data_IF_733469367772
#
_entry.id   IF_733469367772
#
_cell.length_a   1.000
_cell.length_b   1.000
_cell.length_c   1.000
_cell.angle_alpha   90.00
_cell.angle_beta   90.00
_cell.angle_gamma   90.00
#
_symmetry.space_group_name_H-M   'P 1'
#
loop_
_entity.id
_entity.type
_entity.pdbx_description
1 polymer ?
#
# COMPACT_ATOMS: atom_id res chain seq x y z
N UNK A 1 21.44 -5.75 15.60
CA UNK A 1 20.61 -7.44 15.06
C UNK A 1 20.61 -6.53 13.74
N UNK A 2 21.23 -6.97 12.82
CA UNK A 2 21.13 -6.42 11.53
C UNK A 2 19.71 -7.18 10.97
N UNK A 3 18.16 -6.67 10.95
CA UNK A 3 17.28 -6.82 10.25
C UNK A 3 17.63 -7.32 8.54
N UNK A 4 17.47 -8.24 8.42
CA UNK A 4 17.31 -8.57 6.71
C UNK A 4 16.37 -8.17 6.18
N UNK A 5 17.14 -7.23 4.92
CA UNK A 5 16.13 -6.37 4.16
C UNK A 5 15.10 -7.95 2.91
N UNK A 6 13.61 -7.14 3.01
CA UNK A 6 12.69 -8.55 2.43
C UNK A 6 12.83 -7.54 1.15
N UNK A 7 12.52 -6.60 0.85
CA UNK A 7 12.62 -6.39 -0.20
C UNK A 7 12.90 -5.11 -0.47
N UNK A 8 13.09 -4.63 -1.40
CA UNK A 8 13.36 -3.01 -2.07
C UNK A 8 12.37 -2.26 -3.12
N UNK A 9 12.44 -0.95 -3.07
CA UNK A 9 11.31 -0.23 -3.97
C UNK A 9 11.62 1.21 -4.24
N UNK A 10 11.03 1.88 -5.18
CA UNK A 10 11.20 3.12 -5.98
C UNK A 10 10.40 3.27 -6.80
N UNK A 11 10.51 5.06 -6.68
CA UNK A 11 9.25 5.24 -7.76
C UNK A 11 9.99 5.33 -9.36
N UNK A 12 8.70 6.17 -9.83
CA UNK A 12 9.31 5.48 -11.30
C UNK A 12 10.98 6.35 -12.08
N UNK A 13 11.46 7.16 -11.30
CA UNK A 13 12.07 8.40 -11.60
C UNK A 13 13.54 7.19 -11.17
N UNK A 14 13.19 6.45 -9.73
CA UNK A 14 14.12 6.00 -8.60
C UNK A 14 14.92 6.71 -7.84
N UNK A 15 14.26 8.41 -7.85
CA UNK A 15 14.75 9.56 -7.03
C UNK A 15 14.18 9.77 -5.67
N UNK A 16 13.13 8.72 -5.36
CA UNK A 16 12.71 8.20 -4.29
C UNK A 16 13.11 6.77 -4.26
N UNK A 17 13.48 5.96 -3.12
CA UNK A 17 13.99 4.83 -2.90
C UNK A 17 13.56 4.37 -1.22
N UNK A 18 13.37 3.01 -1.14
CA UNK A 18 13.19 2.40 0.25
C UNK A 18 13.10 1.34 0.40
N UNK A 19 13.14 0.50 1.82
CA UNK A 19 13.68 -0.58 1.75
C UNK A 19 12.98 -1.27 2.95
N UNK A 20 11.75 -2.71 2.51
CA UNK A 20 11.29 -3.15 3.96
C UNK A 20 11.93 -4.35 4.19
N UNK A 21 12.25 -4.16 5.44
CA UNK A 21 12.95 -5.14 6.93
C UNK A 21 12.44 -6.05 7.21
N UNK A 22 10.84 -6.61 6.81
CA UNK A 22 10.12 -7.34 7.06
C UNK A 22 8.99 -7.94 6.15
N UNK A 23 8.41 -8.67 5.93
CA UNK A 23 7.07 -8.75 5.44
C UNK A 23 5.68 -7.88 5.39
N UNK A 24 4.84 -7.70 4.56
CA UNK A 24 3.85 -6.78 4.81
C UNK A 24 3.16 -7.51 5.64
N UNK A 25 1.81 -6.64 6.38
CA UNK A 25 0.85 -7.32 7.58
C UNK A 25 -0.17 -7.82 6.62
N UNK A 26 -0.44 -7.21 5.94
CA UNK A 26 -1.38 -7.82 4.62
C UNK A 26 -1.25 -6.88 3.21
N UNK A 27 -1.54 -7.75 2.03
CA UNK A 27 -1.85 -6.90 0.76
C UNK A 27 -3.18 -6.27 0.36
N UNK A 28 -3.30 -5.26 -0.20
CA UNK A 28 -5.25 -5.10 -0.58
C UNK A 28 -4.92 -4.15 -2.01
N UNK A 29 -6.54 -4.36 -2.84
CA UNK A 29 -6.38 -3.56 -3.42
C UNK A 29 -7.85 -2.89 -3.19
N UNK A 30 -7.72 -1.52 -3.42
CA UNK A 30 -8.32 -0.65 -2.86
C UNK A 30 -9.81 -0.09 -3.98
N UNK A 31 -10.90 -0.04 -4.53
CA UNK A 31 -11.83 0.65 -4.89
C UNK A 31 -12.32 1.85 -5.05
N UNK A 32 -12.41 2.19 -4.15
CA UNK A 32 -12.66 3.84 -3.84
C UNK A 32 -12.23 4.47 -4.87
N UNK A 33 -13.63 5.35 -5.22
CA UNK A 33 -13.31 6.66 -6.32
C UNK A 33 -11.78 7.50 -6.12
N UNK A 34 -11.67 7.66 -5.08
CA UNK A 34 -10.51 8.30 -4.91
C UNK A 34 -8.97 7.90 -4.79
N UNK A 35 -8.98 6.32 -4.46
CA UNK A 35 -7.46 5.26 -5.31
C UNK A 35 -7.85 4.95 -6.19
N UNK A 36 -8.69 5.36 -7.07
CA UNK A 36 -8.90 5.19 -8.66
C UNK A 36 -8.59 6.38 -9.27
N UNK A 37 -9.02 7.22 -8.59
CA UNK A 37 -8.40 8.77 -9.30
C UNK A 37 -6.79 9.01 -8.75
N UNK A 38 -6.20 8.94 -7.81
CA UNK A 38 -4.85 9.12 -7.55
C UNK A 38 -4.06 8.19 -8.13
N UNK A 39 -4.43 7.25 -7.92
CA UNK A 39 -3.36 5.92 -8.81
C UNK A 39 -3.31 5.40 -10.13
N UNK A 40 -4.24 6.80 -10.92
CA UNK A 40 -5.09 6.55 -12.64
C UNK A 40 -5.46 4.77 -12.81
N UNK A 41 -6.03 4.59 -12.40
CA UNK A 41 -6.07 2.69 -12.52
C UNK A 41 -7.50 2.85 -11.64
N UNK A 42 -8.16 1.56 -11.82
CA UNK A 42 -9.44 0.98 -11.60
C UNK A 42 -9.19 0.72 -10.01
N UNK A 43 -7.93 0.98 -9.47
CA UNK A 43 -7.87 0.70 -7.98
C UNK A 43 -6.47 0.75 -7.31
N UNK A 44 -6.06 1.36 -6.23
CA UNK A 44 -5.01 1.15 -5.68
C UNK A 44 -5.03 -0.06 -5.26
N UNK A 45 -2.94 -0.27 -5.25
CA UNK A 45 -2.52 -1.68 -4.64
C UNK A 45 -1.52 -1.00 -3.48
N UNK A 46 -1.71 -1.85 -2.54
CA UNK A 46 -0.70 -1.40 -0.94
C UNK A 46 -0.27 -2.80 -0.48
N UNK A 47 0.57 -2.68 -0.01
CA UNK A 47 1.52 -3.21 1.20
C UNK A 47 1.47 -2.35 2.29
N UNK A 48 0.43 -2.96 3.47
CA UNK A 48 0.43 -2.54 4.82
C UNK A 48 1.81 -3.15 5.37
N UNK A 49 2.91 -2.33 6.15
CA UNK A 49 3.98 -2.90 6.56
C UNK A 49 3.99 -1.60 8.29
N UNK A 50 4.82 -2.34 9.47
CA UNK A 50 4.73 -1.56 10.22
C UNK A 50 5.79 -0.40 9.59
N UNK A 51 6.14 0.86 10.60
CA UNK A 51 6.41 1.68 10.22
C UNK A 51 8.22 1.51 10.89
N UNK A 52 8.11 0.56 11.86
CA UNK A 52 10.12 0.39 11.80
C UNK A 52 10.69 0.02 11.39
N UNK A 53 9.67 -1.57 10.16
CA UNK A 53 10.37 -2.04 9.22
C UNK A 53 10.29 -1.22 7.73
N UNK A 54 9.99 -0.01 7.66
CA UNK A 54 10.30 0.50 6.72
C UNK A 54 11.49 1.69 6.60
N UNK A 55 12.40 2.02 5.80
CA UNK A 55 13.44 2.82 5.81
C UNK A 55 13.63 3.66 4.29
N UNK A 56 13.45 4.72 4.19
CA UNK A 56 13.80 5.36 3.22
C UNK A 56 15.45 5.61 2.98
N UNK A 57 15.35 5.03 1.77
CA UNK A 57 16.83 5.03 1.45
C UNK A 57 17.52 6.21 0.46
N UNK A 58 16.23 6.69 -0.02
CA UNK A 58 16.66 7.73 -1.00
C UNK A 58 15.77 8.88 -1.17
N UNK A 59 16.07 10.06 -1.43
CA UNK A 59 15.12 11.19 -1.65
C UNK A 59 14.51 11.09 -0.68
N UNK A 60 13.59 12.61 -1.00
CA UNK A 60 12.89 13.41 -0.07
C UNK A 60 11.45 13.35 -0.68
N UNK A 61 10.21 12.44 -0.41
CA UNK A 61 9.04 12.75 -0.73
C UNK A 61 8.13 13.73 -0.28
N UNK A 62 6.63 14.27 -1.34
CA UNK A 62 6.21 15.62 -0.77
C UNK A 62 4.93 15.14 -0.36
N UNK A 63 4.35 15.69 0.23
CA UNK A 63 2.75 15.01 0.52
C UNK A 63 2.08 15.74 -0.78
N UNK A 64 1.35 14.69 -1.32
CA UNK A 64 0.58 15.00 -2.55
C UNK A 64 -1.04 14.60 -2.23
N UNK A 65 -1.78 14.13 -3.61
CA UNK A 65 -3.04 13.39 -3.14
C UNK A 65 -4.03 14.42 -2.55
N UNK A 66 -5.13 13.79 -1.71
CA UNK A 66 -6.04 14.35 -0.96
C UNK A 66 -5.35 15.34 0.33
N UNK A 67 -5.92 16.61 0.29
CA UNK A 67 -5.56 17.11 1.46
C UNK A 67 -5.98 17.15 2.00
N UNK A 68 -5.60 16.88 3.64
CA UNK A 68 -6.41 15.95 4.95
C UNK A 68 -5.21 15.73 5.64
N UNK A 69 -5.88 14.64 6.76
CA UNK A 69 -4.91 14.24 7.95
C UNK A 69 -4.31 12.82 7.77
N UNK A 70 -4.49 12.37 6.49
CA UNK A 70 -3.93 11.52 5.84
C UNK A 70 -2.89 12.05 4.86
N UNK A 71 -1.49 11.56 5.18
CA UNK A 71 -0.26 11.89 4.01
C UNK A 71 0.05 11.00 2.99
N UNK A 72 -0.54 11.44 2.20
CA UNK A 72 0.15 10.21 0.84
C UNK A 72 1.12 11.21 -0.16
N UNK A 73 2.39 10.14 -0.07
CA UNK A 73 3.75 11.05 0.00
C UNK A 73 4.07 10.63 -1.54
N UNK A 74 4.52 11.41 -2.51
CA UNK A 74 4.86 11.44 -3.82
C UNK A 74 6.19 11.68 -4.43
N UNK A 75 6.78 10.92 -5.16
CA UNK A 75 8.41 11.29 -5.88
C UNK A 75 7.60 13.69 -6.50
N UNK A 76 8.80 13.93 -5.96
CA UNK A 76 8.30 15.75 -6.53
C UNK A 76 8.88 15.65 -8.00
N UNK A 77 9.74 14.68 -8.28
CA UNK A 77 10.24 14.76 -9.78
C UNK A 77 9.17 14.28 -10.94
N UNK A 78 8.91 12.05 -10.17
CA UNK A 78 8.00 11.80 -11.51
C UNK A 78 6.46 11.96 -10.58
N UNK A 79 6.40 12.69 -9.66
CA UNK A 79 5.11 12.37 -9.05
C UNK A 79 3.94 10.97 -9.14
N UNK A 80 5.06 9.69 -8.77
CA UNK A 80 4.66 8.53 -8.20
C UNK A 80 4.47 8.59 -7.22
N UNK A 81 2.89 7.98 -6.92
CA UNK A 81 2.39 7.91 -5.43
C UNK A 81 3.45 6.62 -4.57
N UNK A 82 4.18 7.24 -3.37
CA UNK A 82 4.97 6.10 -3.30
C UNK A 82 4.56 5.27 -1.90
N UNK A 83 4.20 6.28 -1.25
CA UNK A 83 3.35 5.53 0.14
C UNK A 83 2.37 6.82 1.02
N UNK A 84 1.71 5.58 1.83
CA UNK A 84 0.65 6.55 2.64
C UNK A 84 1.17 6.12 4.26
N UNK A 85 0.86 7.52 4.99
CA UNK A 85 0.85 7.50 6.52
C UNK A 85 -0.60 7.62 6.61
N UNK A 86 -1.50 6.81 6.96
CA UNK A 86 -2.97 6.61 8.16
C UNK A 86 -2.79 7.98 8.80
N UNK A 87 -4.12 8.93 8.94
CA UNK A 87 -4.60 9.36 10.02
C UNK A 87 -4.32 8.89 11.55
N UNK A 88 -3.79 9.41 12.41
CA UNK A 88 -3.59 8.98 13.69
C UNK A 88 -3.30 7.63 13.68
N UNK A 89 -1.97 7.28 13.19
CA UNK A 89 -1.88 5.59 13.37
C UNK A 89 -0.52 5.67 12.29
N UNK A 90 0.46 6.62 13.02
CA UNK A 90 2.00 6.23 13.13
C UNK A 90 2.98 5.05 12.99
N UNK A 91 2.45 4.16 13.55
CA UNK A 91 2.73 3.00 13.56
C UNK A 91 2.36 1.59 12.20
N UNK A 92 1.34 2.47 11.23
CA UNK A 92 1.52 1.58 10.02
C UNK A 92 1.97 2.60 8.89
N UNK A 93 2.88 1.91 7.70
CA UNK A 93 2.85 2.54 6.41
C UNK A 93 2.20 2.08 5.08
N UNK A 94 1.38 2.37 4.64
CA UNK A 94 0.92 2.08 3.61
C UNK A 94 1.51 1.80 1.82
N UNK A 95 2.56 1.35 1.07
CA UNK A 95 3.83 1.13 0.25
C UNK A 95 2.84 0.91 -0.80
N UNK A 96 2.72 1.45 -1.90
CA UNK A 96 2.27 0.65 -3.30
C UNK A 96 2.85 0.10 -3.50
N UNK A 97 2.27 -1.09 -3.82
CA UNK A 97 2.95 -2.54 -3.82
C UNK A 97 3.80 -2.82 -5.33
N UNK A 98 3.14 -1.87 -6.04
CA UNK A 98 3.57 -1.66 -7.56
C UNK A 98 5.00 -1.57 -7.70
N UNK A 99 5.77 -0.80 -6.74
CA UNK A 99 7.11 0.19 -6.40
C UNK A 99 8.28 -0.84 -6.13
N UNK A 100 7.75 -2.40 -5.59
CA UNK A 100 8.29 -3.31 -5.20
C UNK A 100 8.96 -4.12 -6.01
N UNK A 101 10.38 -4.41 -5.55
CA UNK A 101 10.98 -5.69 -6.27
C UNK A 101 9.83 -6.45 -6.41
N UNK A 102 9.87 -7.58 -7.71
CA UNK A 102 8.86 -8.79 -8.12
C UNK A 102 7.63 -8.15 -7.62
N UNK A 103 7.16 -7.30 -7.76
CA UNK A 103 5.52 -7.12 -7.83
C UNK A 103 4.20 -8.15 -7.54
N UNK A 104 4.73 -9.14 -8.42
CA UNK A 104 3.58 -9.89 -8.31
C UNK A 104 3.40 -11.20 -6.99
N UNK A 105 5.20 -11.20 -6.30
CA UNK A 105 4.53 -11.75 -4.91
C UNK A 105 3.68 -10.99 -3.92
N UNK A 106 3.21 -9.44 -4.14
CA UNK A 106 2.48 -8.53 -3.61
C UNK A 106 0.91 -8.78 -4.26
N UNK A 107 0.61 -9.45 -4.69
CA UNK A 107 -1.09 -9.89 -5.49
C UNK A 107 -1.38 -9.23 -4.07
N UNK A 108 -2.76 -8.64 -4.20
CA UNK A 108 -3.80 -8.40 -2.57
C UNK A 108 -4.14 -9.44 -2.67
N UNK A 109 -4.38 -9.49 -1.16
CA UNK A 109 -4.77 -10.59 -0.88
C UNK A 109 -6.35 -10.30 -0.46
N UNK A 110 -6.96 -8.69 -0.29
CA UNK A 110 -7.92 -8.63 0.19
C UNK A 110 -8.79 -7.54 -1.06
N UNK A 111 -9.75 -7.14 -1.11
CA UNK A 111 -10.26 -6.06 -1.90
C UNK A 111 -11.23 -5.14 -1.00
N UNK A 112 -11.19 -3.51 -0.70
CA UNK A 112 -12.22 -3.33 -0.11
C UNK A 112 -12.45 -1.96 -1.01
N UNK A 113 -13.70 -1.37 -0.75
CA UNK A 113 -14.68 -0.21 -1.34
C UNK A 113 -15.24 -0.95 -2.55
N UNK A 114 -15.42 -2.36 -2.46
CA UNK A 114 -16.10 -2.92 -3.74
C UNK A 114 -17.56 -2.59 -4.49
N UNK A 115 -18.22 -1.82 -3.36
CA UNK A 115 -19.09 -1.38 -3.37
C UNK A 115 -19.04 0.36 -4.35
N UNK A 116 -18.04 0.39 -4.88
CA UNK A 116 -17.26 1.21 -5.98
C UNK A 116 -16.70 0.60 -7.16
N UNK A 117 -16.69 -0.55 -7.15
CA UNK A 117 -15.82 -0.81 -8.28
C UNK A 117 -15.98 -0.98 -9.28
N UNK A 118 -15.21 -0.96 -10.47
CA UNK A 118 -15.30 -1.03 -12.16
C UNK A 118 -16.00 -2.57 -12.27
N UNK A 119 -17.23 -2.12 -13.08
CA UNK A 119 -17.58 -3.52 -12.95
C UNK A 119 -17.00 -4.62 -14.01
N UNK A 120 -16.20 -3.94 -14.82
CA UNK A 120 -15.22 -4.77 -15.88
C UNK A 120 -13.52 -5.13 -14.63
N UNK A 121 -13.46 -4.49 -13.73
CA UNK A 121 -12.55 -4.98 -12.99
C UNK A 121 -12.03 -6.49 -12.09
N UNK A 122 -10.65 -6.89 -12.39
CA UNK A 122 -10.55 -7.91 -11.67
C UNK A 122 -9.08 -7.83 -10.78
N UNK A 123 -8.71 -8.47 -9.64
CA UNK A 123 -7.82 -8.57 -8.99
C UNK A 123 -7.03 -9.62 -8.87
N UNK A 124 -7.98 -10.94 -8.54
CA UNK A 124 -7.36 -11.82 -7.91
C UNK A 124 -7.54 -11.91 -6.43
N UNK A 125 -8.61 -10.85 -5.48
CA UNK A 125 -7.85 -11.35 -4.16
C UNK A 125 -8.91 -12.07 -3.72
N UNK A 126 -8.47 -13.16 -2.47
CA UNK A 126 -8.99 -14.04 -2.49
C UNK A 126 -10.19 -13.54 -0.62
N UNK A 127 -10.00 -12.17 -0.44
CA UNK A 127 -11.50 -11.92 0.07
C UNK A 127 -11.71 -10.61 -0.36
N UNK A 128 -13.07 -10.13 -0.18
CA UNK A 128 -13.92 -8.92 -0.74
C UNK A 128 -14.76 -8.54 0.11
N UNK A 129 -15.13 -6.96 0.15
CA UNK A 129 -15.46 -6.42 1.34
C UNK A 129 -16.08 -4.94 0.23
N UNK A 130 -17.31 -5.11 0.65
CA UNK A 130 -18.06 -3.33 -0.02
C UNK A 130 -17.35 -2.32 0.38
N UNK A 131 -17.10 -2.50 1.72
CA UNK A 131 -16.53 -1.17 2.48
C UNK A 131 -15.05 -1.73 3.04
N UNK A 132 -14.43 -0.89 3.93
CA UNK A 132 -13.35 -1.30 5.15
C UNK A 132 -14.24 -2.34 6.05
N UNK A 133 -13.34 -3.40 6.37
CA UNK A 133 -13.55 -4.28 7.25
C UNK A 133 -13.84 -3.58 8.79
N UNK A 134 -14.51 -4.15 9.53
CA UNK A 134 -14.57 -4.11 11.05
C UNK A 134 -13.31 -4.69 11.67
N UNK A 135 -12.48 -3.88 12.93
CA UNK A 135 -11.20 -3.82 13.12
C UNK A 135 -11.30 -5.29 13.42
N UNK A 136 -12.11 -6.72 13.73
CA UNK A 136 -11.76 -7.35 14.45
C UNK A 136 -12.07 -8.15 13.17
N UNK A 137 -12.62 -7.98 12.13
CA UNK A 137 -12.36 -9.11 10.88
C UNK A 137 -10.82 -8.77 10.02
N UNK A 138 -10.46 -7.61 10.11
CA UNK A 138 -9.15 -7.14 10.12
C UNK A 138 -7.99 -7.87 10.68
N UNK A 139 -8.05 -7.79 11.93
CA UNK A 139 -7.16 -8.68 12.48
C UNK A 139 -7.04 -10.10 12.48
N UNK A 140 -7.92 -10.65 11.99
CA UNK A 140 -7.86 -12.08 11.67
C UNK A 140 -7.70 -12.27 10.46
N UNK A 141 -7.98 -11.23 9.08
CA UNK A 141 -7.31 -11.17 8.09
C UNK A 141 -5.81 -11.15 8.01
N UNK A 142 -4.77 -10.67 8.80
CA UNK A 142 -3.71 -10.40 9.14
C UNK A 142 -3.10 -11.59 9.60
N UNK A 143 -4.04 -11.82 10.30
CA UNK A 143 -3.22 -13.19 10.70
C UNK A 143 -3.37 -14.35 9.88
N UNK A 144 -4.11 -14.89 8.98
CA UNK A 144 -4.75 -15.36 7.89
C UNK A 144 -3.34 -15.11 6.68
N UNK A 145 -2.90 -13.79 6.42
CA UNK A 145 -1.96 -13.68 5.70
C UNK A 145 -0.79 -14.11 6.07
N UNK A 146 -0.36 -14.18 7.39
CA UNK A 146 1.16 -14.09 7.65
C UNK A 146 1.66 -15.70 7.66
N UNK A 147 0.24 -16.23 7.43
CA UNK A 147 0.58 -17.60 7.39
C UNK A 147 0.57 -18.35 6.06
N UNK A 148 0.29 -17.43 4.59
CA UNK A 148 0.34 -17.72 3.49
C UNK A 148 1.75 -17.41 2.69
#
# INVERSE_FOLDING_TARGET
>A
MTHSITTTGSCRCGAVAFELRAEPIITSACHCTGCQKMAASAFSLTALVLAEHFVLTRGTPVTGGLRGATRHLFCPDCLTWVFTRPDGNDTVIGVRSTLLENPERFRPFMETWTSEKLSWAATGAAHSFERFPEPHEYAALAEKYSQH
#
